data_IF_356437096084
#
_entry.id   IF_356437096084
#
_cell.length_a   1.000
_cell.length_b   1.000
_cell.length_c   1.000
_cell.angle_alpha   90.00
_cell.angle_beta   90.00
_cell.angle_gamma   90.00
#
_symmetry.space_group_name_H-M   'P 1'
#
loop_
_entity.id
_entity.type
_entity.pdbx_description
1 polymer ?
#
# COMPACT_ATOMS: atom_id res chain seq x y z
N UNK A 1 9.59 1.69 22.38
CA UNK A 1 10.23 1.14 21.78
C UNK A 1 10.55 2.13 20.14
N UNK A 2 12.15 2.76 20.20
CA UNK A 2 12.19 3.11 19.03
C UNK A 2 12.61 1.98 18.02
N UNK A 3 11.51 2.05 16.63
CA UNK A 3 11.84 1.28 15.55
C UNK A 3 13.18 1.87 15.18
N UNK A 4 14.06 1.18 14.18
CA UNK A 4 15.12 2.07 13.46
C UNK A 4 14.29 1.74 11.73
N UNK A 5 13.35 2.52 11.46
CA UNK A 5 12.89 2.58 10.08
C UNK A 5 14.31 2.25 8.82
N UNK A 6 14.14 1.26 8.02
CA UNK A 6 15.54 1.80 7.34
C UNK A 6 15.05 2.59 6.03
N UNK A 7 16.08 3.14 5.74
CA UNK A 7 16.20 4.53 5.11
C UNK A 7 16.11 4.61 3.38
N UNK A 8 15.62 3.44 3.37
CA UNK A 8 15.05 3.23 2.07
C UNK A 8 13.55 2.56 1.07
N UNK A 9 13.07 3.08 2.59
CA UNK A 9 11.51 2.70 2.23
C UNK A 9 10.81 2.90 1.13
N UNK A 10 10.95 4.44 1.32
CA UNK A 10 10.38 5.85 0.04
C UNK A 10 10.79 5.49 -1.51
N UNK A 11 11.97 4.80 -1.65
CA UNK A 11 12.57 3.91 -2.60
C UNK A 11 11.62 3.07 -3.67
N UNK A 12 11.32 3.45 -4.91
CA UNK A 12 10.23 2.61 -5.46
C UNK A 12 11.78 1.17 -6.41
N UNK A 13 10.67 -0.11 -6.04
CA UNK A 13 11.81 -0.86 -6.51
C UNK A 13 11.81 -0.54 -8.28
N UNK A 14 12.98 -0.82 -8.82
CA UNK A 14 13.39 -0.88 -10.06
C UNK A 14 13.00 -2.25 -10.70
N UNK A 15 12.10 -2.57 -11.87
CA UNK A 15 11.63 -3.34 -12.28
C UNK A 15 12.94 -3.53 -13.53
N UNK A 16 12.92 -2.74 -14.61
CA UNK A 16 13.55 -2.91 -15.99
C UNK A 16 14.49 -1.63 -16.15
N UNK A 17 16.00 -1.96 -15.69
CA UNK A 17 17.47 -1.10 -15.59
C UNK A 17 16.77 -0.24 -14.63
N UNK A 18 17.18 0.97 -15.23
CA UNK A 18 17.06 2.06 -14.17
C UNK A 18 15.33 2.77 -13.63
N UNK A 19 14.74 1.80 -14.46
CA UNK A 19 13.22 2.27 -14.44
C UNK A 19 12.23 1.75 -13.60
N UNK A 20 10.85 2.47 -12.53
CA UNK A 20 10.30 1.64 -11.53
C UNK A 20 8.96 1.23 -12.11
N UNK A 21 8.45 0.48 -11.60
CA UNK A 21 6.98 0.05 -12.08
C UNK A 21 6.15 1.21 -12.96
N UNK A 22 5.99 2.41 -12.12
CA UNK A 22 5.23 3.65 -12.05
C UNK A 22 6.04 4.34 -13.65
N UNK A 23 6.87 4.79 -13.58
CA UNK A 23 8.10 4.80 -15.12
C UNK A 23 7.99 4.25 -16.05
N UNK A 24 7.90 3.33 -16.37
CA UNK A 24 7.78 2.17 -16.97
C UNK A 24 5.79 2.09 -17.59
N UNK A 25 5.32 2.35 -16.73
CA UNK A 25 3.88 2.55 -16.83
C UNK A 25 3.43 3.50 -17.45
N UNK A 26 4.18 4.73 -17.64
CA UNK A 26 3.91 6.19 -17.84
C UNK A 26 4.45 6.12 -19.46
N UNK A 27 5.57 5.15 -18.94
CA UNK A 27 6.68 5.20 -21.22
C UNK A 27 5.75 4.37 -21.86
N UNK A 28 5.01 3.04 -21.26
CA UNK A 28 3.95 2.61 -21.93
C UNK A 28 3.10 2.90 -22.64
N UNK A 29 2.51 3.85 -21.79
CA UNK A 29 1.30 4.76 -21.91
C UNK A 29 1.55 5.28 -23.06
N UNK A 30 2.43 6.31 -23.12
CA UNK A 30 3.06 7.67 -24.04
C UNK A 30 3.20 6.51 -25.67
N UNK A 31 4.20 5.22 -25.30
CA UNK A 31 4.68 4.52 -26.45
C UNK A 31 3.26 3.96 -27.34
N UNK A 32 2.19 3.68 -26.52
CA UNK A 32 1.17 3.76 -27.32
C UNK A 32 0.24 4.29 -27.99
N UNK A 33 -0.02 5.75 -27.25
CA UNK A 33 -0.42 6.86 -28.02
C UNK A 33 0.45 7.01 -28.73
N UNK A 34 1.37 7.27 -29.11
CA UNK A 34 2.28 7.49 -30.19
C UNK A 34 2.21 6.54 -31.17
N UNK A 35 2.21 5.27 -31.19
CA UNK A 35 2.33 4.35 -32.23
C UNK A 35 0.63 4.79 -32.56
N UNK A 36 -0.52 4.74 -32.16
CA UNK A 36 -2.01 5.67 -32.61
C UNK A 36 -1.77 6.73 -33.01
N UNK A 37 -1.37 7.88 -32.99
CA UNK A 37 -0.87 8.84 -33.61
C UNK A 37 -0.23 8.37 -35.13
N UNK A 38 0.98 7.94 -35.20
CA UNK A 38 1.79 7.45 -36.25
C UNK A 38 0.69 7.13 -37.13
N UNK A 39 -0.13 5.81 -36.46
CA UNK A 39 -1.00 5.23 -37.80
C UNK A 39 -2.81 6.44 -38.16
N UNK A 40 -2.43 7.43 -37.41
CA UNK A 40 -3.60 7.95 -37.52
C UNK A 40 -3.66 9.33 -38.09
N UNK A 41 -2.53 9.99 -37.77
CA UNK A 41 -2.12 11.44 -38.18
C UNK A 41 -0.67 11.47 -39.07
N UNK A 42 -1.18 12.85 -40.07
CA UNK A 42 -0.11 13.19 -41.40
C UNK A 42 1.23 13.54 -40.36
N UNK A 43 2.34 13.55 -40.47
CA UNK A 43 3.79 13.87 -40.17
C UNK A 43 3.42 15.28 -39.97
N UNK A 44 2.77 15.97 -40.34
CA UNK A 44 2.68 17.56 -39.82
C UNK A 44 2.19 17.65 -38.84
N UNK A 45 1.29 16.78 -38.58
CA UNK A 45 0.55 17.20 -37.05
C UNK A 45 0.96 16.06 -36.03
N UNK A 46 1.21 15.25 -36.24
CA UNK A 46 2.10 14.22 -35.85
C UNK A 46 3.34 14.99 -34.76
N UNK A 47 4.37 15.40 -35.56
CA UNK A 47 5.25 15.58 -34.72
C UNK A 47 4.92 16.94 -33.38
N UNK A 48 4.16 17.88 -33.60
CA UNK A 48 4.18 19.06 -32.44
C UNK A 48 2.98 17.91 -31.48
N UNK A 49 2.19 16.87 -31.79
CA UNK A 49 1.41 15.97 -30.45
C UNK A 49 2.34 15.27 -29.70
N UNK A 50 3.08 14.61 -30.57
CA UNK A 50 4.14 13.79 -30.33
C UNK A 50 4.78 14.04 -29.24
N UNK A 51 5.48 15.85 -29.33
CA UNK A 51 6.52 16.36 -28.63
C UNK A 51 5.53 16.41 -27.26
N UNK A 52 4.38 17.14 -27.54
CA UNK A 52 3.71 17.62 -26.07
C UNK A 52 3.19 16.28 -25.51
N UNK A 53 2.84 14.93 -25.78
CA UNK A 53 2.47 13.77 -25.16
C UNK A 53 3.77 13.28 -24.73
N UNK A 54 4.92 13.31 -25.20
CA UNK A 54 5.90 12.71 -24.44
C UNK A 54 6.89 13.77 -23.65
N UNK A 55 6.49 15.69 -23.73
CA UNK A 55 6.61 16.42 -22.48
C UNK A 55 5.72 15.99 -21.60
N UNK A 56 4.20 15.58 -21.39
CA UNK A 56 3.92 15.22 -20.63
C UNK A 56 3.85 14.18 -19.91
N UNK A 57 3.79 13.13 -20.33
CA UNK A 57 4.41 11.61 -19.74
C UNK A 57 5.65 11.62 -19.57
N UNK A 58 6.57 12.20 -19.85
CA UNK A 58 7.82 12.33 -19.34
C UNK A 58 8.11 13.08 -18.25
N UNK A 59 7.40 14.29 -18.17
CA UNK A 59 7.20 14.80 -16.63
C UNK A 59 6.91 13.78 -15.55
N UNK A 60 5.41 13.38 -15.88
CA UNK A 60 4.70 12.16 -15.30
C UNK A 60 5.16 10.98 -14.56
N UNK A 61 6.61 10.94 -15.47
CA UNK A 61 7.15 9.68 -14.82
C UNK A 61 8.63 10.08 -14.16
N UNK A 62 9.24 10.79 -14.77
CA UNK A 62 10.44 11.79 -13.66
C UNK A 62 10.40 13.18 -13.20
N UNK A 63 9.32 13.40 -13.20
CA UNK A 63 9.72 14.98 -12.47
C UNK A 63 8.67 14.44 -10.77
N UNK A 64 9.57 14.94 -9.87
CA UNK A 64 8.98 14.57 -8.91
C UNK A 64 9.29 16.10 -7.89
N UNK A 65 8.56 17.16 -7.84
CA UNK A 65 8.38 18.14 -6.99
C UNK A 65 8.12 17.74 -5.38
N UNK A 66 9.17 18.27 -4.60
CA UNK A 66 9.40 18.44 -3.13
C UNK A 66 9.20 16.29 -3.18
N UNK A 67 10.17 15.46 -4.10
CA UNK A 67 10.56 14.33 -3.56
C UNK A 67 8.92 13.48 -3.71
N UNK A 68 7.77 14.19 -4.29
CA UNK A 68 6.63 13.55 -4.63
C UNK A 68 6.47 13.42 -6.23
N UNK A 69 5.97 12.02 -6.69
CA UNK A 69 5.46 12.11 -7.80
C UNK A 69 4.40 13.14 -8.35
N UNK A 70 4.61 13.53 -9.76
CA UNK A 70 4.21 14.70 -10.22
C UNK A 70 2.60 14.56 -10.03
N UNK A 71 1.86 13.43 -10.30
CA UNK A 71 0.71 12.67 -10.49
C UNK A 71 -0.08 13.13 -8.88
N UNK A 72 0.42 12.66 -8.00
CA UNK A 72 0.36 13.15 -6.62
C UNK A 72 -0.08 14.11 -6.13
N UNK A 73 1.29 14.99 -6.71
CA UNK A 73 1.29 16.47 -6.42
C UNK A 73 0.20 17.07 -6.95
N UNK A 74 -0.07 16.99 -8.70
CA UNK A 74 -1.05 17.69 -9.35
C UNK A 74 -2.60 17.24 -8.25
N UNK A 75 -2.73 15.96 -7.75
CA UNK A 75 -3.88 15.51 -7.63
C UNK A 75 -4.42 16.29 -6.07
N UNK A 76 -3.06 16.53 -5.13
CA UNK A 76 -3.15 17.33 -4.18
C UNK A 76 -3.59 18.81 -4.40
N UNK A 77 -2.55 19.33 -5.51
CA UNK A 77 -3.12 21.03 -5.90
C UNK A 77 -4.60 20.93 -6.20
N UNK A 78 -5.29 19.93 -7.33
CA UNK A 78 -7.17 19.49 -7.26
C UNK A 78 -7.75 19.79 -6.30
N UNK A 79 -7.23 18.60 -5.45
CA UNK A 79 -7.93 18.83 -4.01
C UNK A 79 -8.01 19.91 -3.24
N UNK A 80 -6.84 20.35 -2.94
CA UNK A 80 -6.62 21.74 -2.18
C UNK A 80 -7.73 22.68 -2.89
N UNK A 81 -7.86 23.04 -4.23
CA UNK A 81 -8.65 24.10 -4.93
C UNK A 81 -10.49 23.85 -4.30
N UNK A 82 -10.74 22.07 -5.09
CA UNK A 82 -12.21 21.92 -4.64
C UNK A 82 -12.17 21.55 -3.16
N UNK A 83 -11.01 21.73 -2.29
CA UNK A 83 -11.76 21.33 -0.91
C UNK A 83 -12.68 23.19 -0.14
N UNK A 84 -13.24 22.35 0.69
CA UNK A 84 -13.95 24.21 1.05
C UNK A 84 -12.94 24.85 2.23
N UNK A 85 -12.84 26.14 2.27
CA UNK A 85 -11.48 26.80 3.52
C UNK A 85 -11.82 26.88 4.94
N UNK A 86 -12.95 26.43 5.18
CA UNK A 86 -14.04 26.51 6.51
C UNK A 86 -13.53 25.54 7.08
N UNK A 87 -12.43 25.31 7.94
CA UNK A 87 -12.21 24.48 8.94
C UNK A 87 -13.19 24.83 10.33
N UNK A 88 -14.31 23.86 10.56
CA UNK A 88 -15.12 23.42 11.07
C UNK A 88 -14.40 22.49 12.24
N UNK A 89 -14.48 22.82 13.55
CA UNK A 89 -14.54 21.97 14.64
C UNK A 89 -15.41 20.66 14.40
N UNK A 90 -14.93 19.58 13.61
CA UNK A 90 -16.16 18.42 14.00
C UNK A 90 -15.68 17.11 14.97
N UNK A 91 -16.23 17.78 16.02
CA UNK A 91 -15.72 16.58 17.24
C UNK A 91 -16.56 15.33 17.00
N UNK A 92 -15.58 14.45 16.15
CA UNK A 92 -15.71 13.23 16.01
C UNK A 92 -15.72 12.09 17.67
N UNK A 93 -17.14 11.96 17.66
CA UNK A 93 -17.57 11.13 18.43
C UNK A 93 -16.72 9.48 18.23
N UNK A 94 -15.45 9.23 18.51
CA UNK A 94 -15.02 8.32 18.43
C UNK A 94 -15.50 7.17 18.57
N UNK A 95 -16.72 6.73 18.03
CA UNK A 95 -17.59 5.34 18.24
C UNK A 95 -16.28 4.36 17.72
N UNK A 96 -15.62 4.27 18.67
CA UNK A 96 -14.80 3.16 18.61
C UNK A 96 -15.93 1.94 17.79
N UNK A 97 -16.13 1.76 16.96
CA UNK A 97 -17.19 0.87 16.15
C UNK A 97 -16.44 -0.39 17.39
N UNK A 98 -16.89 -0.71 17.87
CA UNK A 98 -16.86 -1.68 18.99
C UNK A 98 -16.28 -2.94 18.04
N UNK A 99 -14.83 -3.64 17.96
CA UNK A 99 -14.03 -4.05 17.17
C UNK A 99 -14.83 -5.12 17.02
N UNK A 100 -15.63 -5.43 16.06
CA UNK A 100 -16.15 -7.01 16.02
C UNK A 100 -15.30 -8.10 15.84
N UNK A 101 -15.32 -8.21 17.78
CA UNK A 101 -14.72 -8.99 18.00
C UNK A 101 -14.30 -10.12 16.83
N UNK A 102 -13.70 -10.04 15.63
CA UNK A 102 -13.61 -11.33 14.96
C UNK A 102 -13.46 -12.73 15.91
N UNK A 103 -14.75 -13.12 16.01
CA UNK A 103 -14.30 -14.57 15.97
C UNK A 103 -13.77 -15.27 15.45
N UNK A 104 -12.02 -14.96 16.09
CA UNK A 104 -11.30 -15.84 15.90
C UNK A 104 -11.96 -17.02 15.35
N UNK A 105 -12.28 -17.90 14.38
CA UNK A 105 -12.10 -19.51 14.72
C UNK A 105 -11.12 -20.03 15.13
N UNK A 106 -11.38 -20.09 16.79
CA UNK A 106 -10.19 -20.78 17.68
C UNK A 106 -10.48 -22.24 16.76
N UNK A 107 -9.74 -22.62 16.04
CA UNK A 107 -9.40 -23.94 15.82
C UNK A 107 -8.95 -24.44 17.23
N UNK A 108 -10.02 -25.54 17.71
CA UNK A 108 -10.27 -25.98 18.63
C UNK A 108 -9.17 -27.25 18.81
N UNK A 109 -8.08 -26.10 19.67
CA UNK A 109 -6.88 -26.79 20.86
C UNK A 109 -7.93 -27.54 21.54
N UNK A 110 -8.31 -28.93 20.95
CA UNK A 110 -8.73 -29.79 21.70
C UNK A 110 -7.40 -30.32 22.68
N UNK A 111 -7.41 -29.46 23.60
CA UNK A 111 -7.30 -29.77 25.06
C UNK A 111 -7.53 -31.12 25.23
N UNK A 112 -7.21 -32.14 25.08
CA UNK A 112 -7.62 -33.12 25.47
C UNK A 112 -7.19 -33.82 27.08
N UNK A 113 -7.97 -32.57 27.63
CA UNK A 113 -7.88 -32.95 29.03
C UNK A 113 -8.05 -33.97 29.42
N UNK A 114 -6.58 -34.67 29.99
CA UNK A 114 -6.34 -36.52 29.79
C UNK A 114 -6.73 -36.23 31.75
N UNK A 115 -8.27 -37.06 31.08
CA UNK A 115 -8.95 -37.59 32.33
C UNK A 115 -7.62 -38.92 33.05
N UNK A 116 -7.61 -37.67 34.41
CA UNK A 116 -6.45 -38.33 35.24
C UNK A 116 -7.03 -39.31 36.04
N UNK A 117 -6.57 -40.75 35.53
CA UNK A 117 -7.21 -41.80 36.31
C UNK A 117 -6.95 -41.89 37.86
N UNK A 118 -8.08 -42.12 39.12
CA UNK A 118 -7.73 -41.34 40.27
C UNK A 118 -6.71 -42.87 40.71
N UNK A 119 -6.43 -43.56 40.20
CA UNK A 119 -5.37 -44.53 40.28
C UNK A 119 -3.88 -43.60 40.09
N UNK A 120 -3.43 -43.16 39.58
CA UNK A 120 -2.75 -42.84 39.35
C UNK A 120 -2.39 -41.23 39.63
N UNK A 121 -3.45 -40.48 41.00
CA UNK A 121 -3.75 -39.61 41.42
C UNK A 121 -2.92 -40.04 42.99
N UNK A 122 -3.59 -41.25 43.36
CA UNK A 122 -2.99 -41.99 44.52
C UNK A 122 -1.82 -42.65 44.49
N UNK A 123 -1.40 -43.13 43.71
CA UNK A 123 0.09 -43.53 43.60
C UNK A 123 0.92 -42.33 43.67
N UNK A 124 0.72 -41.17 43.02
CA UNK A 124 1.65 -40.01 43.11
C UNK A 124 1.05 -39.48 44.61
N UNK A 125 0.00 -39.38 45.01
CA UNK A 125 0.19 -38.99 46.72
C UNK A 125 0.84 -39.86 47.67
N UNK A 126 1.05 -40.95 47.41
CA UNK A 126 2.05 -41.99 47.77
C UNK A 126 3.45 -42.21 47.57
N UNK A 127 3.55 -41.36 46.38
CA UNK A 127 5.11 -41.68 46.42
C UNK A 127 5.84 -39.56 46.98
N UNK A 128 4.63 -38.94 47.18
CA UNK A 128 5.10 -37.50 47.31
C UNK A 128 5.06 -37.53 49.38
N UNK A 129 4.50 -38.58 49.74
CA UNK A 129 4.58 -38.95 51.34
C UNK A 129 5.72 -39.38 51.95
N UNK A 130 6.48 -39.86 50.87
CA UNK A 130 7.83 -40.86 51.42
C UNK A 130 9.16 -40.45 51.45
N UNK A 131 9.13 -38.94 52.07
CA UNK A 131 10.28 -38.26 52.33
C UNK A 131 10.13 -37.54 53.39
#
# INVERSE_FOLDING_TARGET
MLFNVPQFIDIEDKIVGPLTAKQLGWLGIAGVLLLIFWSTLTFSTFLPLAFITLGIFGALAFYRPYNQPLLNFLMSGVNFFLKPKIYVWKRYYDSMKAVKKTEKTTEEIIVKRKVLDNKKLEELAKRLNQK
#
